data_IF_788511023687
#
_entry.id   IF_788511023687
#
_cell.length_a   1.000
_cell.length_b   1.000
_cell.length_c   1.000
_cell.angle_alpha   90.00
_cell.angle_beta   90.00
_cell.angle_gamma   90.00
#
_symmetry.space_group_name_H-M   'P 1'
#
loop_
_entity.id
_entity.type
_entity.pdbx_description
1 polymer ?
#
# COMPACT_ATOMS: atom_id res chain seq x y z
N UNK A 1 -17.45 -4.46 3.00
CA UNK A 1 -16.13 -4.46 2.60
C UNK A 1 -16.11 -5.57 1.84
N UNK A 2 -16.04 -6.60 0.57
CA UNK A 2 -15.86 -7.46 0.09
C UNK A 2 -14.96 -7.48 -1.15
N UNK A 3 -14.70 -8.89 -1.56
CA UNK A 3 -13.29 -8.31 -2.37
C UNK A 3 -13.88 -7.11 -3.56
N UNK A 4 -15.08 -7.65 -4.04
CA UNK A 4 -16.00 -6.77 -4.96
C UNK A 4 -15.58 -4.98 -5.24
N UNK A 5 -15.44 -4.67 -3.38
CA UNK A 5 -15.34 -3.42 -3.05
C UNK A 5 -14.07 -3.04 -2.86
N UNK A 6 -12.89 -3.46 -3.84
CA UNK A 6 -11.51 -2.72 -3.58
C UNK A 6 -11.21 -2.79 -4.88
N UNK A 7 -11.12 -1.42 -5.16
CA UNK A 7 -10.70 -0.65 -6.22
C UNK A 7 -9.31 0.19 -6.37
N UNK A 8 -8.57 -0.18 -5.35
CA UNK A 8 -6.75 0.53 -5.18
C UNK A 8 -5.99 -1.02 -4.41
N UNK A 9 -4.80 -0.97 -3.90
CA UNK A 9 -4.10 -1.66 -3.64
C UNK A 9 -4.62 -1.44 -1.65
N UNK A 10 -4.55 -0.47 -1.28
CA UNK A 10 -4.63 0.28 0.07
C UNK A 10 -6.51 -0.55 0.45
N UNK A 11 -7.50 -0.38 -0.57
CA UNK A 11 -8.69 -1.23 -0.35
C UNK A 11 -8.18 -2.67 0.50
N UNK A 12 -7.31 -3.63 -0.27
CA UNK A 12 -6.89 -4.84 -0.49
C UNK A 12 -6.59 -5.07 1.22
N UNK A 13 -5.06 -4.01 1.11
CA UNK A 13 -4.45 -3.82 2.73
C UNK A 13 -5.78 -4.15 3.64
N UNK A 14 -6.80 -2.86 3.73
CA UNK A 14 -7.86 -2.90 4.39
C UNK A 14 -8.98 -3.87 5.07
N UNK A 15 -8.67 -4.55 4.02
CA UNK A 15 -9.93 -5.84 3.97
C UNK A 15 -8.97 -7.02 4.52
N UNK A 16 -7.62 -6.91 3.83
CA UNK A 16 -6.69 -8.04 4.80
C UNK A 16 -6.73 -7.93 6.03
N UNK A 17 -6.61 -6.56 6.68
CA UNK A 17 -6.66 -6.30 7.96
C UNK A 17 -7.54 -6.97 8.85
N UNK A 18 -9.10 -6.76 8.34
CA UNK A 18 -10.41 -6.69 8.99
C UNK A 18 -10.04 -8.82 8.88
N UNK A 19 -9.58 -9.47 7.95
CA UNK A 19 -9.75 -11.24 7.56
C UNK A 19 -9.22 -11.55 8.10
N UNK A 20 -7.60 -11.25 8.52
CA UNK A 20 -6.65 -12.08 8.47
C UNK A 20 -6.72 -11.78 10.47
N UNK A 21 -5.94 -13.27 10.86
CA UNK A 21 -5.08 -12.47 12.31
C UNK A 21 -4.41 -11.70 12.26
N UNK A 22 -4.07 -11.35 13.29
CA UNK A 22 -3.68 -10.08 13.92
C UNK A 22 -2.24 -10.20 13.19
N UNK A 23 -1.02 -11.88 14.24
CA UNK A 23 -0.26 -11.31 13.67
C UNK A 23 0.47 -11.98 12.59
N UNK A 24 -0.79 -12.79 11.35
CA UNK A 24 -0.12 -13.11 9.93
C UNK A 24 -0.47 -11.83 9.51
N UNK A 25 -1.34 -11.07 9.81
CA UNK A 25 -1.46 -9.68 9.12
C UNK A 25 0.05 -9.14 9.22
N UNK A 26 0.51 -8.63 10.38
CA UNK A 26 1.36 -7.88 10.83
C UNK A 26 2.63 -8.83 10.80
N UNK A 27 2.89 -9.80 10.39
CA UNK A 27 4.16 -10.28 9.37
C UNK A 27 4.39 -9.73 8.51
N UNK A 28 3.03 -9.78 7.60
CA UNK A 28 2.78 -9.63 5.92
C UNK A 28 3.02 -7.86 5.61
N UNK A 29 2.44 -7.34 6.24
CA UNK A 29 2.24 -5.57 6.68
C UNK A 29 3.24 -4.89 7.19
N UNK A 30 3.90 -5.41 8.06
CA UNK A 30 5.18 -4.81 9.38
C UNK A 30 6.41 -4.37 8.34
N UNK A 31 6.97 -3.27 8.68
CA UNK A 31 8.66 -3.20 8.20
C UNK A 31 9.38 -3.38 9.39
N UNK A 32 10.48 -3.17 9.33
CA UNK A 32 11.40 -3.07 10.33
C UNK A 32 11.42 -1.98 10.84
N UNK A 33 11.49 -2.21 12.60
CA UNK A 33 11.36 -1.42 13.75
C UNK A 33 10.73 -0.10 13.20
N UNK A 34 10.76 1.22 13.69
CA UNK A 34 9.80 1.79 13.43
C UNK A 34 9.15 2.46 12.14
N UNK A 35 9.54 1.61 11.10
CA UNK A 35 9.33 1.22 9.72
C UNK A 35 9.21 3.12 8.76
N UNK A 36 10.44 3.37 9.42
CA UNK A 36 10.74 4.96 8.62
C UNK A 36 10.98 4.25 6.94
N UNK A 37 11.47 3.42 6.75
CA UNK A 37 12.25 2.57 5.55
C UNK A 37 11.10 2.39 4.46
N UNK A 38 9.76 1.85 5.15
CA UNK A 38 8.74 1.29 4.10
C UNK A 38 7.69 2.52 4.04
N UNK A 39 7.96 3.66 4.83
CA UNK A 39 7.21 4.83 4.75
C UNK A 39 7.79 5.60 3.34
N UNK A 40 9.40 5.48 3.69
CA UNK A 40 9.86 6.54 2.67
C UNK A 40 10.06 5.77 1.20
N UNK A 41 9.79 4.52 0.93
CA UNK A 41 9.97 4.00 -0.48
C UNK A 41 8.38 3.93 -1.03
N UNK A 42 7.33 4.05 -0.54
CA UNK A 42 5.76 4.82 -0.78
C UNK A 42 5.94 6.51 -1.13
N UNK A 43 6.61 7.00 -0.01
CA UNK A 43 6.85 8.85 -0.46
C UNK A 43 7.40 9.12 -1.21
N UNK A 44 8.31 8.38 -1.84
CA UNK A 44 9.54 8.73 -2.77
C UNK A 44 9.13 8.96 -4.26
N UNK A 45 7.97 8.15 -4.42
CA UNK A 45 7.40 8.62 -5.29
C UNK A 45 6.61 9.78 -5.77
N UNK A 46 6.00 10.66 -4.57
CA UNK A 46 5.97 12.02 -4.69
C UNK A 46 6.34 12.80 -4.66
N UNK A 47 7.82 12.67 -4.99
CA UNK A 47 8.96 13.03 -5.19
C UNK A 47 9.08 13.36 -6.82
N UNK A 48 8.51 12.85 -7.63
CA UNK A 48 8.56 12.62 -9.39
C UNK A 48 7.52 12.98 -10.12
N UNK A 49 7.48 13.74 -10.92
CA UNK A 49 6.22 14.14 -11.77
C UNK A 49 6.45 13.11 -12.55
N UNK A 50 5.09 12.53 -13.50
CA UNK A 50 4.65 11.73 -14.82
C UNK A 50 4.69 13.04 -15.62
N UNK A 51 5.36 13.39 -16.73
CA UNK A 51 5.87 14.38 -17.50
C UNK A 51 4.73 13.51 -18.95
N UNK A 52 3.30 13.37 -19.32
CA UNK A 52 3.02 12.98 -20.43
C UNK A 52 3.33 13.42 -21.82
N UNK A 53 3.64 12.55 -22.64
CA UNK A 53 4.10 12.82 -23.81
C UNK A 53 2.85 12.55 -24.39
N UNK A 54 2.13 13.82 -25.10
CA UNK A 54 0.65 13.99 -26.01
C UNK A 54 1.20 14.21 -26.97
N UNK A 55 0.54 13.68 -28.35
CA UNK A 55 0.38 14.23 -29.86
C UNK A 55 1.79 13.78 -30.87
N UNK A 56 2.27 12.61 -30.38
CA UNK A 56 3.23 12.16 -31.33
C UNK A 56 2.42 11.05 -32.51
#
# INVERSE_FOLDING_TARGET
MNLKDCNNVEDFRKLAKKKLPAPIFHYIDGGSDDEVTLKRNTESFNKCDLVPNVLN
#
